data_IF_802248803139
#
_entry.id   IF_802248803139
#
_cell.length_a   1.000
_cell.length_b   1.000
_cell.length_c   1.000
_cell.angle_alpha   90.00
_cell.angle_beta   90.00
_cell.angle_gamma   90.00
#
_symmetry.space_group_name_H-M   'P 1'
#
loop_
_entity.id
_entity.type
_entity.pdbx_description
1 polymer ?
#
# COMPACT_ATOMS: atom_id res chain seq x y z
N UNK A 1 -20.79 15.47 -1.11
CA UNK A 1 -20.44 14.75 -0.23
C UNK A 1 -20.40 14.89 0.86
N UNK A 2 -21.07 14.36 1.95
CA UNK A 2 -20.76 14.47 3.57
C UNK A 2 -19.34 13.51 3.79
N UNK A 3 -18.68 14.27 4.91
CA UNK A 3 -17.74 13.83 5.47
C UNK A 3 -17.80 12.70 6.19
N UNK A 4 -18.77 12.00 6.49
CA UNK A 4 -19.00 10.48 6.96
C UNK A 4 -19.38 9.43 6.11
N UNK A 5 -19.06 9.28 4.85
CA UNK A 5 -19.15 8.56 3.73
C UNK A 5 -17.62 7.73 3.26
N UNK A 6 -16.47 8.56 3.85
CA UNK A 6 -15.55 8.52 3.65
C UNK A 6 -14.34 7.14 4.46
N UNK A 7 -14.77 7.30 5.78
CA UNK A 7 -14.15 6.07 6.65
C UNK A 7 -14.53 4.88 6.35
N UNK A 8 -14.07 4.04 5.90
CA UNK A 8 -13.99 2.51 5.43
C UNK A 8 -13.89 1.72 7.07
N UNK A 9 -12.48 1.88 7.66
CA UNK A 9 -12.14 1.44 8.73
C UNK A 9 -10.86 2.14 9.09
N UNK A 10 -10.50 2.34 10.70
CA UNK A 10 -9.75 2.94 11.22
C UNK A 10 -9.09 1.93 12.26
N UNK A 11 -7.60 1.55 12.13
CA UNK A 11 -7.09 1.12 13.28
C UNK A 11 -6.16 2.20 13.89
N UNK A 12 -5.04 1.73 14.44
CA UNK A 12 -4.80 2.56 16.22
C UNK A 12 -3.70 3.81 15.19
N UNK A 13 -3.29 3.28 13.78
CA UNK A 13 -2.14 4.59 13.26
C UNK A 13 -2.40 4.67 12.29
N UNK A 14 -2.78 3.61 10.95
CA UNK A 14 -3.43 4.08 10.00
C UNK A 14 -4.67 3.82 9.60
N UNK A 15 -5.53 4.39 8.64
CA UNK A 15 -7.24 4.35 8.29
C UNK A 15 -7.36 4.08 6.81
N UNK A 16 -8.35 3.16 6.65
CA UNK A 16 -8.68 2.81 5.15
C UNK A 16 -9.34 3.79 4.34
N UNK A 17 -9.95 3.88 3.78
CA UNK A 17 -10.77 5.07 3.23
C UNK A 17 -10.94 5.64 1.58
N UNK A 18 -12.28 6.03 1.32
CA UNK A 18 -12.19 6.83 -0.14
C UNK A 18 -11.43 7.98 -0.24
N UNK A 19 -10.56 7.57 -0.97
CA UNK A 19 -10.58 8.93 -1.63
C UNK A 19 -11.75 9.71 -2.03
N UNK A 20 -11.02 11.42 -2.08
CA UNK A 20 -11.91 12.67 -2.45
C UNK A 20 -12.48 12.50 -3.78
N UNK A 21 -11.57 11.84 -4.87
CA UNK A 21 -11.81 11.78 -5.97
C UNK A 21 -11.41 10.01 -6.18
N UNK A 22 -12.36 9.19 -5.65
CA UNK A 22 -12.33 7.32 -6.33
C UNK A 22 -12.42 7.33 -7.66
N UNK A 23 -11.39 7.07 -8.15
CA UNK A 23 -11.66 6.33 -10.11
C UNK A 23 -11.84 5.79 -10.25
N UNK A 24 -12.37 4.31 -9.42
CA UNK A 24 -13.20 2.82 -9.86
C UNK A 24 -13.87 3.11 -8.41
N UNK A 25 -14.71 2.00 -8.39
CA UNK A 25 -14.89 1.07 -7.37
C UNK A 25 -14.31 0.73 -6.33
N UNK A 26 -13.12 0.09 -6.88
CA UNK A 26 -11.61 -0.75 -6.51
C UNK A 26 -10.85 0.49 -5.61
N UNK A 27 -11.05 1.53 -5.92
CA UNK A 27 -9.99 2.67 -5.28
C UNK A 27 -10.00 2.82 -3.81
N UNK A 28 -8.92 2.10 -3.59
CA UNK A 28 -9.01 2.45 -1.93
C UNK A 28 -7.97 3.34 -1.43
N UNK A 29 -7.54 4.17 -0.67
CA UNK A 29 -6.49 4.90 0.29
C UNK A 29 -6.32 4.58 1.48
N UNK A 30 -5.31 4.16 2.16
CA UNK A 30 -4.24 3.98 3.53
C UNK A 30 -4.20 5.40 3.72
N UNK A 31 -4.12 5.79 4.84
CA UNK A 31 -3.65 7.06 4.84
C UNK A 31 -3.32 7.10 6.55
N UNK A 32 -2.39 7.87 7.00
CA UNK A 32 -2.33 8.08 8.73
C UNK A 32 -2.64 8.73 9.05
N UNK A 33 -3.65 8.59 10.44
CA UNK A 33 -4.37 8.98 10.99
C UNK A 33 -3.92 10.42 11.56
N UNK A 34 -2.43 10.46 12.29
CA UNK A 34 -1.74 11.73 12.72
C UNK A 34 -0.40 11.63 11.54
N UNK A 35 -0.62 13.19 10.68
CA UNK A 35 0.58 13.08 10.07
C UNK A 35 2.30 13.27 11.17
N UNK A 36 2.25 14.04 12.59
CA UNK A 36 3.53 13.78 13.07
C UNK A 36 3.75 12.28 14.11
N UNK A 37 3.26 10.89 13.29
CA UNK A 37 3.03 9.92 14.07
C UNK A 37 4.59 9.06 13.13
N UNK A 38 5.50 9.02 13.20
CA UNK A 38 6.41 8.19 12.63
C UNK A 38 6.27 6.87 12.24
N UNK A 39 6.76 6.38 11.23
CA UNK A 39 7.25 5.06 10.93
C UNK A 39 7.96 4.31 11.71
N UNK A 40 7.73 3.82 12.77
CA UNK A 40 7.85 2.63 12.91
C UNK A 40 7.64 1.06 13.24
N UNK A 41 8.21 0.54 14.14
CA UNK A 41 7.92 -0.69 13.89
C UNK A 41 6.43 -1.13 13.91
N UNK A 42 5.74 -0.29 14.71
CA UNK A 42 4.23 -0.47 15.31
C UNK A 42 3.83 0.03 14.59
N UNK A 43 3.76 1.47 13.43
CA UNK A 43 3.42 2.15 12.45
C UNK A 43 3.18 0.89 11.43
N UNK A 44 4.29 0.21 11.23
CA UNK A 44 4.22 -0.59 9.89
C UNK A 44 3.90 -1.95 9.63
N UNK A 45 4.06 -2.29 11.08
CA UNK A 45 2.83 -3.51 11.27
C UNK A 45 1.38 -3.18 11.15
N UNK A 46 0.91 -1.66 11.95
CA UNK A 46 -0.48 -1.88 11.71
C UNK A 46 -1.25 -0.91 10.52
N UNK A 47 0.33 -0.69 9.32
CA UNK A 47 -0.19 0.27 7.95
C UNK A 47 -0.36 -1.72 7.06
N UNK A 48 0.74 -2.35 7.26
CA UNK A 48 0.53 -3.98 7.00
C UNK A 48 -1.07 -4.37 6.93
N UNK A 49 -1.61 -4.46 8.69
CA UNK A 49 -2.52 -4.87 8.87
C UNK A 49 -3.91 -4.36 7.88
N UNK A 50 -4.09 -2.86 8.11
CA UNK A 50 -4.79 -2.51 7.32
C UNK A 50 -4.53 -2.64 5.70
N UNK A 51 -3.49 -2.78 5.10
CA UNK A 51 -3.47 -2.98 3.82
C UNK A 51 -3.59 -4.15 3.67
N UNK A 52 -3.17 -5.20 4.14
CA UNK A 52 -3.84 -6.91 4.04
C UNK A 52 -5.80 -7.13 3.75
N UNK A 53 -5.87 -6.35 5.30
CA UNK A 53 -7.50 -6.78 5.31
C UNK A 53 -8.22 -5.56 3.72
N UNK A 54 -7.46 -4.77 3.82
CA UNK A 54 -8.34 -3.82 2.65
C UNK A 54 -8.16 -4.82 1.22
N UNK A 55 -6.95 -5.40 0.67
CA UNK A 55 -7.01 -6.49 -0.27
C UNK A 55 -7.97 -7.44 -0.35
N UNK A 56 -7.96 -7.82 0.87
CA UNK A 56 -8.92 -9.05 1.76
C UNK A 56 -10.65 -8.95 1.13
N UNK A 57 -11.14 -7.54 1.64
CA UNK A 57 -12.33 -6.53 1.12
C UNK A 57 -12.44 -6.79 0.11
N UNK A 58 -11.47 -6.04 -0.72
CA UNK A 58 -11.60 -6.00 -2.12
C UNK A 58 -11.79 -7.13 -3.08
N UNK A 59 -11.22 -8.57 -2.73
CA UNK A 59 -11.37 -9.69 -3.13
C UNK A 59 -12.64 -10.44 -2.85
N UNK A 60 -13.14 -9.75 -1.24
CA UNK A 60 -14.67 -10.86 -0.93
C UNK A 60 -15.77 -10.17 -1.75
N UNK A 61 -16.03 -8.25 -2.26
CA UNK A 61 -16.97 -7.97 -2.06
C UNK A 61 -17.08 -7.59 -3.61
N UNK A 62 -15.70 -7.13 -4.25
CA UNK A 62 -15.70 -7.15 -5.83
C UNK A 62 -14.71 -7.94 -6.70
N UNK A 63 -14.53 -9.94 -5.91
CA UNK A 63 -13.69 -10.75 -7.17
C UNK A 63 -12.66 -10.03 -7.14
N UNK A 64 -11.70 -9.11 -6.32
CA UNK A 64 -10.31 -8.08 -7.20
C UNK A 64 -9.50 -9.36 -6.88
N UNK A 65 -9.23 -9.79 -7.83
CA UNK A 65 -7.85 -10.47 -8.12
C UNK A 65 -6.48 -10.06 -8.09
N UNK A 66 -6.22 -8.97 -8.16
CA UNK A 66 -5.21 -8.65 -7.94
C UNK A 66 -5.13 -7.21 -7.14
N UNK A 67 -4.10 -6.33 -6.44
CA UNK A 67 -4.10 -4.89 -6.35
C UNK A 67 -2.66 -4.57 -6.44
N UNK A 68 -2.77 -3.31 -6.74
CA UNK A 68 -1.51 -2.39 -7.09
C UNK A 68 -1.43 -1.19 -6.26
N UNK A 69 -0.61 -0.59 -5.42
CA UNK A 69 -0.46 0.12 -4.73
C UNK A 69 0.72 0.98 -5.39
N UNK A 70 0.02 2.68 -5.36
CA UNK A 70 0.31 3.76 -6.16
C UNK A 70 0.56 4.77 -4.78
N UNK A 71 1.76 5.37 -4.55
CA UNK A 71 1.90 6.54 -3.88
C UNK A 71 3.41 7.46 -4.41
N UNK A 72 2.98 8.92 -3.77
CA UNK A 72 3.99 9.89 -3.91
C UNK A 72 5.09 9.58 -2.44
N UNK A 73 6.13 10.10 -2.67
CA UNK A 73 7.28 10.31 -2.20
C UNK A 73 8.19 11.42 -2.09
N UNK A 74 7.69 12.51 -1.31
CA UNK A 74 8.24 14.01 -1.51
C UNK A 74 7.95 14.40 -2.57
N UNK A 75 7.20 13.89 -3.75
CA UNK A 75 6.48 14.50 -5.08
C UNK A 75 5.33 15.21 -4.73
N UNK A 76 4.40 16.62 -5.68
CA UNK A 76 3.55 16.85 -5.39
C UNK A 76 3.19 17.71 -6.98
N UNK A 77 2.56 16.65 -7.56
CA UNK A 77 1.94 16.97 -8.43
C UNK A 77 1.49 18.42 -8.98
N UNK A 78 2.03 18.92 -9.90
CA UNK A 78 1.50 20.03 -10.43
C UNK A 78 0.77 20.68 -11.85
N UNK A 79 -0.30 21.41 -11.55
CA UNK A 79 -0.71 21.63 -12.97
C UNK A 79 -1.49 19.94 -13.57
N UNK A 80 -1.36 20.02 -14.90
CA UNK A 80 -2.01 18.70 -16.00
C UNK A 80 -0.88 17.55 -15.52
N UNK A 81 -0.22 17.87 -14.65
CA UNK A 81 0.68 16.58 -13.96
C UNK A 81 -0.18 15.02 -13.90
N UNK A 82 -0.14 13.90 -14.75
CA UNK A 82 -0.55 12.68 -15.49
C UNK A 82 0.61 11.72 -14.13
N UNK A 83 0.14 10.54 -13.86
CA UNK A 83 0.46 9.15 -12.49
C UNK A 83 -0.38 9.68 -11.42
N UNK A 84 0.16 9.95 -10.32
CA UNK A 84 -1.17 9.52 -9.05
C UNK A 84 -1.86 10.22 -8.78
N UNK A 85 -3.12 9.44 -8.13
CA UNK A 85 -4.26 10.38 -7.49
C UNK A 85 -3.16 11.83 -6.27
N UNK A 86 -4.28 13.01 -6.71
CA UNK A 86 -3.92 13.86 -6.04
C UNK A 86 -3.68 13.38 -4.20
N UNK A 87 -2.20 14.39 -3.88
CA UNK A 87 -2.45 14.13 -2.30
C UNK A 87 -3.59 14.55 -2.11
N UNK A 88 -4.42 14.00 -1.23
CA UNK A 88 -5.51 14.63 -0.33
C UNK A 88 -5.44 15.58 0.58
N UNK A 89 -4.07 15.31 1.53
CA UNK A 89 -3.51 15.97 2.59
C UNK A 89 -1.88 16.04 2.85
N UNK A 90 -1.76 16.72 3.35
CA UNK A 90 -0.23 16.81 4.44
C UNK A 90 0.28 15.48 4.94
N UNK A 91 -0.85 14.43 4.48
CA UNK A 91 0.02 12.73 5.50
C UNK A 91 0.29 12.21 4.25
N UNK A 92 1.25 11.49 5.17
CA UNK A 92 1.16 10.02 4.08
C UNK A 92 0.11 9.28 3.15
N UNK A 93 0.24 9.03 2.40
CA UNK A 93 -1.45 8.27 1.18
C UNK A 93 -0.77 7.45 0.50
N UNK A 94 -1.48 5.81 0.64
CA UNK A 94 -1.42 4.73 0.10
C UNK A 94 -2.42 4.89 -1.02
N UNK A 95 -2.08 4.61 -2.26
CA UNK A 95 -3.76 4.36 -3.00
C UNK A 95 -3.28 2.95 -3.42
N UNK A 96 -4.92 1.97 -3.06
CA UNK A 96 -4.20 0.82 -3.56
C UNK A 96 -5.89 0.37 -4.58
N UNK A 97 -5.57 0.26 -5.78
CA UNK A 97 -6.60 -0.39 -6.98
C UNK A 97 -7.02 -1.65 -6.89
N UNK A 98 -7.50 -2.53 -6.51
CA UNK A 98 -8.25 -3.62 -6.67
C UNK A 98 -8.53 -3.72 -8.25
N UNK A 99 -8.38 -4.77 -8.48
CA UNK A 99 -8.91 -5.39 -10.09
C UNK A 99 -9.50 -6.79 -10.22
N UNK A 100 -10.66 -6.53 -11.01
CA UNK A 100 -11.67 -7.90 -11.02
C UNK A 100 -12.59 -7.85 -12.21
N UNK A 101 -12.79 -8.73 -13.06
CA UNK A 101 -13.95 -8.91 -13.93
C UNK A 101 -14.93 -8.18 -13.87
N UNK A 102 -15.36 -7.39 -14.81
CA UNK A 102 -16.25 -6.51 -14.30
C UNK A 102 -16.10 -4.89 -14.31
N UNK A 103 -14.77 -4.47 -14.17
CA UNK A 103 -14.74 -2.95 -13.96
C UNK A 103 -14.78 -1.93 -15.21
N UNK A 104 -15.37 -1.25 -14.80
CA UNK A 104 -16.72 -0.13 -16.38
C UNK A 104 -15.18 0.72 -16.76
N UNK A 105 -13.99 0.71 -15.51
CA UNK A 105 -12.83 1.48 -16.30
C UNK A 105 -11.58 1.11 -15.70
N UNK A 106 -10.57 1.09 -16.27
CA UNK A 106 -9.20 0.70 -15.64
C UNK A 106 -9.04 1.57 -14.74
N UNK A 107 -7.92 1.66 -13.71
CA UNK A 107 -7.31 2.73 -13.28
C UNK A 107 -5.70 2.86 -13.88
N UNK A 108 -5.41 2.50 -15.05
CA UNK A 108 -4.27 2.86 -15.90
C UNK A 108 -5.27 4.13 -16.70
N UNK A 109 -6.33 3.89 -17.29
CA UNK A 109 -6.86 4.59 -18.09
C UNK A 109 -7.42 6.13 -17.47
N UNK A 110 -7.44 6.21 -15.88
CA UNK A 110 -7.57 7.20 -15.45
C UNK A 110 -5.80 8.16 -15.32
N UNK A 111 -4.85 7.18 -14.70
CA UNK A 111 -4.12 7.60 -13.92
C UNK A 111 -3.42 8.20 -15.27
N UNK A 112 -3.66 7.65 -16.73
CA UNK A 112 -2.68 7.92 -18.23
C UNK A 112 -3.42 9.99 -17.99
N UNK A 113 -4.38 10.00 -17.79
CA UNK A 113 -5.29 11.41 -18.01
C UNK A 113 -4.44 12.40 -16.98
N UNK A 114 -4.32 13.87 -17.16
CA UNK A 114 -4.02 14.72 -16.51
C UNK A 114 -5.55 14.49 -15.39
N UNK A 115 -5.07 15.12 -14.21
CA UNK A 115 -6.09 15.26 -13.15
C UNK A 115 -7.10 15.71 -13.16
N UNK A 116 -7.37 16.86 -13.83
CA UNK A 116 -8.48 17.74 -14.06
C UNK A 116 -9.00 16.76 -15.49
N UNK A 117 -9.10 16.14 -15.93
CA UNK A 117 -9.71 14.99 -16.95
C UNK A 117 -10.36 13.79 -16.86
N UNK A 118 -9.61 13.34 -15.40
CA UNK A 118 -9.96 12.26 -14.36
C UNK A 118 -11.52 12.15 -14.58
N UNK A 119 -12.62 11.30 -14.59
CA UNK A 119 -13.78 11.38 -14.08
C UNK A 119 -13.70 10.43 -13.22
N UNK A 120 -14.58 10.46 -11.48
CA UNK A 120 -14.42 10.28 -10.58
C UNK A 120 -15.75 8.86 -10.68
N UNK A 121 -15.60 7.79 -10.01
CA UNK A 121 -16.55 6.82 -9.84
C UNK A 121 -18.02 7.40 -9.41
N UNK A 122 -18.77 6.81 -10.09
CA UNK A 122 -20.01 7.51 -9.39
C UNK A 122 -20.73 7.50 -8.35
N UNK A 123 -21.37 8.05 -7.42
CA UNK A 123 -21.65 7.82 -6.08
C UNK A 123 -22.69 6.87 -5.90
N UNK A 124 -23.43 6.36 -6.70
CA UNK A 124 -24.50 5.34 -6.64
C UNK A 124 -23.55 4.03 -7.03
N UNK A 125 -22.95 3.86 -7.92
CA UNK A 125 -21.94 2.95 -7.84
C UNK A 125 -20.58 2.30 -6.24
N UNK A 126 -19.95 3.39 -5.75
CA UNK A 126 -19.48 3.35 -4.60
C UNK A 126 -20.43 2.89 -3.29
N UNK A 127 -21.92 3.55 -3.16
CA UNK A 127 -22.97 3.18 -2.28
C UNK A 127 -23.20 1.48 -2.39
N UNK A 128 -22.92 0.96 -3.07
CA UNK A 128 -23.21 -0.28 -3.90
C UNK A 128 -22.40 -1.18 -3.01
N UNK A 129 -21.02 -0.78 -3.03
CA UNK A 129 -19.96 -2.10 -2.50
C UNK A 129 -19.79 -1.36 -1.02
N UNK A 130 -19.75 0.11 -0.46
CA UNK A 130 -18.95 0.29 1.12
C UNK A 130 -19.56 -0.01 1.95
N UNK A 131 -21.05 -0.60 1.61
CA UNK A 131 -21.22 -1.47 3.15
C UNK A 131 -20.62 -2.77 3.60
N UNK A 132 -20.34 -3.72 1.90
CA UNK A 132 -19.80 -4.47 1.83
C UNK A 132 -18.69 -4.75 2.37
N UNK A 133 -17.58 -3.68 1.79
CA UNK A 133 -16.45 -2.99 2.48
C UNK A 133 -16.22 -2.81 3.97
N UNK A 134 -16.85 -2.23 4.31
CA UNK A 134 -16.35 -2.03 5.85
C UNK A 134 -16.74 -3.17 6.84
N UNK A 135 -17.85 -3.98 6.02
CA UNK A 135 -18.12 -5.23 6.98
C UNK A 135 -16.61 -6.23 6.76
N UNK A 136 -16.78 -6.54 5.46
CA UNK A 136 -15.58 -7.26 5.38
C UNK A 136 -14.23 -6.70 5.48
N UNK A 137 -13.59 -5.26 5.71
CA UNK A 137 -12.65 -5.21 6.49
C UNK A 137 -12.60 -5.11 8.00
N UNK A 138 -13.81 -5.45 8.38
CA UNK A 138 -13.77 -5.26 9.85
C UNK A 138 -13.38 -7.29 10.42
N UNK A 139 -14.06 -7.62 9.53
CA UNK A 139 -13.90 -8.94 9.21
C UNK A 139 -12.16 -9.33 9.25
N UNK A 140 -11.68 -9.12 8.08
CA UNK A 140 -10.22 -9.55 7.81
C UNK A 140 -9.50 -8.70 8.72
N UNK A 141 -9.57 -7.82 9.19
CA UNK A 141 -8.60 -7.37 10.29
C UNK A 141 -8.76 -7.81 11.66
N UNK A 142 -10.00 -8.55 12.31
CA UNK A 142 -9.93 -8.69 13.47
C UNK A 142 -9.38 -11.10 12.77
N UNK A 143 -9.51 -11.33 11.94
CA UNK A 143 -8.83 -12.55 11.80
C UNK A 143 -7.22 -12.81 11.81
N UNK A 144 -6.49 -11.30 11.78
CA UNK A 144 -5.21 -11.86 11.89
C UNK A 144 -4.48 -11.58 13.34
N UNK A 145 -5.66 -11.19 14.15
CA UNK A 145 -5.26 -10.99 15.74
C UNK A 145 -5.24 -13.09 16.05
N UNK A 146 -6.24 -13.56 16.03
CA UNK A 146 -6.50 -14.97 16.21
C UNK A 146 -6.03 -15.93 14.97
N UNK A 147 -5.00 -15.44 14.67
CA UNK A 147 -3.72 -16.71 13.82
C UNK A 147 -2.62 -17.22 14.28
N UNK A 148 -2.39 -16.86 15.95
CA UNK A 148 -1.13 -16.23 15.85
C UNK A 148 -1.18 -17.60 17.53
N UNK A 149 -1.80 -18.10 17.28
CA UNK A 149 -2.36 -19.28 18.61
C UNK A 149 -2.09 -20.86 17.89
N UNK A 150 -1.27 -20.98 17.38
CA UNK A 150 -0.84 -22.39 17.35
C UNK A 150 0.40 -22.79 18.28
N UNK A 151 0.06 -22.95 19.61
CA UNK A 151 0.88 -23.43 20.80
C UNK A 151 -0.16 -24.34 21.07
N UNK A 152 -0.69 -25.54 20.86
CA UNK A 152 -1.58 -26.40 21.83
C UNK A 152 -0.73 -26.02 23.42
N UNK A 153 -1.70 -26.02 24.39
CA UNK A 153 -1.13 -26.34 25.94
C UNK A 153 -2.77 -27.45 26.04
N UNK A 154 -2.29 -28.63 25.48
CA UNK A 154 -3.23 -29.45 26.76
C UNK A 154 -2.50 -29.72 28.20
N UNK A 155 -3.65 -29.23 28.53
CA UNK A 155 -3.58 -29.64 30.50
C UNK A 155 -4.21 -29.05 30.76
N UNK A 156 -5.09 -30.44 31.39
CA UNK A 156 -6.61 -30.20 32.55
C UNK A 156 -6.46 -29.74 33.45
N UNK A 157 -7.40 -29.50 34.03
CA UNK A 157 -7.90 -28.61 35.41
C UNK A 157 -6.93 -29.11 36.96
N UNK A 158 -6.05 -28.57 37.04
CA UNK A 158 -6.54 -28.26 38.56
C UNK A 158 -5.69 -27.25 39.54
N UNK A 159 -6.67 -26.78 40.94
CA UNK A 159 -5.45 -26.33 41.71
C UNK A 159 -5.49 -24.70 41.66
N UNK A 160 -5.59 -24.33 42.85
CA UNK A 160 -5.15 -22.75 43.40
C UNK A 160 -4.04 -22.28 43.39
N UNK A 161 -3.16 -20.96 43.19
CA UNK A 161 -2.17 -20.64 43.58
C UNK A 161 -1.31 -19.63 43.43
N UNK A 162 -1.28 -18.78 44.12
CA UNK A 162 -1.15 -17.21 43.98
C UNK A 162 0.56 -17.12 42.93
N UNK A 163 0.91 -16.26 42.60
CA UNK A 163 1.80 -15.00 42.09
C UNK A 163 3.05 -15.09 41.16
N UNK A 164 3.48 -14.07 40.65
CA UNK A 164 4.28 -14.34 39.62
C UNK A 164 4.13 -14.12 37.81
N UNK A 165 3.46 -13.70 37.36
CA UNK A 165 3.41 -12.82 36.02
C UNK A 165 4.58 -11.53 35.52
N UNK A 166 6.24 -11.84 35.99
CA UNK A 166 6.64 -10.50 35.16
C UNK A 166 7.83 -11.37 34.51
N UNK A 167 7.69 -11.76 33.00
CA UNK A 167 8.51 -11.57 31.92
C UNK A 167 7.50 -11.84 30.98
N UNK A 168 7.49 -10.51 30.22
CA UNK A 168 6.87 -10.57 28.47
C UNK A 168 7.41 -9.39 27.64
N UNK A 169 8.14 -8.61 28.40
CA UNK A 169 8.65 -7.52 27.65
C UNK A 169 10.35 -7.32 27.44
N UNK A 170 10.74 -8.46 27.15
CA UNK A 170 12.16 -9.02 27.12
C UNK A 170 12.54 -9.15 25.17
N UNK A 171 11.80 -9.76 24.98
CA UNK A 171 12.16 -10.02 23.29
C UNK A 171 11.62 -9.18 22.45
N UNK A 172 10.30 -8.23 22.63
CA UNK A 172 10.06 -7.45 21.62
C UNK A 172 11.03 -5.76 21.68
N UNK A 173 11.94 -5.84 22.47
CA UNK A 173 12.85 -4.97 22.35
C UNK A 173 14.23 -5.43 22.09
N UNK A 174 14.23 -6.58 21.53
CA UNK A 174 16.00 -7.04 21.23
C UNK A 174 16.17 -6.97 19.96
N UNK A 175 14.37 -7.35 18.85
CA UNK A 175 14.14 -7.49 17.65
C UNK A 175 14.46 -6.13 16.99
N UNK A 176 14.50 -5.04 17.82
CA UNK A 176 14.65 -3.75 17.55
C UNK A 176 15.96 -3.01 17.06
N UNK A 177 16.68 -3.55 17.63
CA UNK A 177 18.54 -3.17 17.80
C UNK A 177 18.91 -4.33 16.56
N UNK A 178 18.49 -5.25 15.74
CA UNK A 178 18.98 -5.80 14.58
C UNK A 178 18.68 -4.79 13.08
N UNK A 179 19.99 -5.15 12.83
CA UNK A 179 20.32 -4.45 11.86
C UNK A 179 18.93 -4.80 10.64
N UNK A 180 18.35 -3.50 9.90
CA UNK A 180 17.28 -3.86 8.74
C UNK A 180 17.84 -4.66 7.64
N UNK A 181 16.36 -5.52 7.10
CA UNK A 181 16.92 -6.84 5.88
C UNK A 181 17.43 -5.34 4.65
N UNK A 182 18.40 -6.47 4.17
CA UNK A 182 18.80 -6.15 2.71
C UNK A 182 17.90 -5.96 1.71
N UNK A 183 17.80 -4.65 1.33
CA UNK A 183 17.16 -4.47 -0.25
C UNK A 183 18.16 -4.26 -1.55
N UNK A 184 17.86 -4.74 -2.66
CA UNK A 184 18.51 -4.68 -3.73
C UNK A 184 17.87 -3.46 -4.78
N UNK A 185 17.96 -2.62 -5.16
CA UNK A 185 18.30 -1.47 -5.66
C UNK A 185 18.81 -1.90 -7.52
N UNK A 186 17.96 -1.78 -8.36
CA UNK A 186 18.19 -1.73 -9.92
C UNK A 186 17.49 -1.12 -10.98
N UNK A 187 18.43 -0.88 -11.79
CA UNK A 187 17.60 -0.36 -13.53
C UNK A 187 16.77 -1.22 -13.82
N UNK A 188 15.37 -1.23 -14.26
CA UNK A 188 14.82 -2.33 -15.07
C UNK A 188 15.27 -2.37 -16.30
N UNK A 189 14.94 -3.28 -17.27
CA UNK A 189 15.74 -3.86 -18.77
C UNK A 189 14.47 -2.27 -19.47
N UNK A 190 13.31 -2.06 -19.16
CA UNK A 190 12.72 -1.35 -19.76
C UNK A 190 12.16 -0.17 -19.17
N UNK A 191 13.44 1.21 -19.17
CA UNK A 191 13.40 2.27 -18.36
C UNK A 191 12.23 2.82 -18.38
N UNK A 192 11.77 3.61 -17.74
CA UNK A 192 10.52 4.63 -17.82
C UNK A 192 11.08 5.82 -17.42
N UNK A 193 11.96 6.72 -18.22
CA UNK A 193 12.39 7.78 -17.66
C UNK A 193 14.35 7.08 -17.49
N UNK A 194 15.04 8.34 -17.10
CA UNK A 194 16.48 8.31 -16.43
C UNK A 194 16.17 7.87 -15.73
N UNK A 195 15.71 8.21 -14.36
CA UNK A 195 15.20 8.16 -12.71
C UNK A 195 14.60 7.03 -12.43
N UNK A 196 14.37 5.63 -13.25
CA UNK A 196 13.58 4.34 -12.88
C UNK A 196 14.56 3.54 -12.16
N UNK A 197 14.09 3.49 -11.27
CA UNK A 197 14.55 2.25 -10.07
C UNK A 197 13.84 1.09 -9.74
N UNK A 198 14.03 -0.01 -9.41
CA UNK A 198 13.21 -0.81 -8.64
C UNK A 198 14.22 -1.25 -7.50
N UNK A 199 13.34 -1.65 -6.23
CA UNK A 199 13.57 -2.17 -5.16
C UNK A 199 13.14 -2.93 -4.95
N UNK A 200 13.81 -4.01 -4.10
CA UNK A 200 13.16 -5.35 -3.74
C UNK A 200 13.80 -6.27 -2.26
N UNK A 201 13.17 -6.45 -1.61
CA UNK A 201 13.88 -7.41 -0.44
C UNK A 201 14.43 -8.18 -1.21
N UNK A 202 16.01 -8.63 -0.43
CA UNK A 202 16.62 -9.78 -0.55
C UNK A 202 15.79 -11.21 -0.71
N UNK A 203 14.94 -11.10 0.42
CA UNK A 203 14.21 -12.31 0.71
C UNK A 203 13.26 -12.45 -0.29
N UNK A 204 13.05 -13.82 -0.97
CA UNK A 204 11.50 -13.89 -1.60
C UNK A 204 10.49 -14.28 -1.45
N UNK A 205 9.55 -13.10 -1.45
CA UNK A 205 8.47 -12.69 -0.69
C UNK A 205 7.56 -13.40 -1.79
N UNK A 206 6.41 -14.23 -2.06
CA UNK A 206 5.73 -14.66 -2.94
C UNK A 206 4.27 -14.19 -2.86
N UNK A 207 3.76 -13.27 -1.91
CA UNK A 207 2.53 -12.90 -1.26
C UNK A 207 3.43 -11.42 -0.66
N UNK A 208 2.30 -10.38 -1.49
CA UNK A 208 2.52 -8.61 -0.11
C UNK A 208 1.95 -8.71 1.20
N UNK A 209 1.20 -10.04 1.03
CA UNK A 209 0.67 -10.77 2.67
C UNK A 209 2.22 -11.29 3.84
N UNK A 210 2.69 -11.89 3.31
CA UNK A 210 4.23 -12.28 3.99
C UNK A 210 5.02 -11.27 4.33
N UNK A 211 5.01 -10.00 3.71
CA UNK A 211 6.14 -8.53 4.28
C UNK A 211 6.05 -8.49 5.19
N UNK A 212 7.05 -8.53 5.99
CA UNK A 212 7.24 -8.08 7.80
C UNK A 212 7.16 -6.77 7.80
N UNK A 213 6.66 -5.95 9.11
CA UNK A 213 7.44 -4.52 9.35
C UNK A 213 8.78 -4.25 9.15
N UNK A 214 9.85 -4.86 9.69
CA UNK A 214 10.99 -5.03 9.27
C UNK A 214 11.25 -4.44 8.01
N UNK A 215 10.78 -5.63 6.87
CA UNK A 215 11.22 -5.35 5.62
C UNK A 215 10.47 -3.90 4.62
N UNK A 216 9.18 -3.58 5.30
CA UNK A 216 8.46 -2.13 5.05
C UNK A 216 9.91 -1.07 5.44
N UNK A 217 10.21 -1.22 6.85
CA UNK A 217 11.11 0.13 6.98
C UNK A 217 12.30 0.07 6.38
N UNK A 218 12.54 -1.52 5.50
CA UNK A 218 14.21 -1.11 5.14
C UNK A 218 14.14 -0.78 3.76
N UNK A 219 12.15 -1.32 2.82
CA UNK A 219 11.87 -0.44 1.30
C UNK A 219 11.94 0.82 1.67
N UNK A 220 11.19 1.35 3.08
CA UNK A 220 11.35 3.01 3.30
C UNK A 220 12.30 3.53 3.53
N UNK A 221 13.31 3.17 4.33
CA UNK A 221 14.46 3.83 4.17
C UNK A 221 15.34 3.69 2.73
N UNK A 222 15.11 2.92 2.32
CA UNK A 222 15.94 2.84 1.05
C UNK A 222 15.70 3.63 0.18
N UNK A 223 14.23 3.60 -0.15
CA UNK A 223 13.45 5.16 -0.83
C UNK A 223 13.73 6.07 -0.23
N UNK A 224 13.91 6.65 0.64
CA UNK A 224 14.61 8.04 1.25
C UNK A 224 15.88 8.31 0.98
N UNK A 225 16.33 7.01 0.91
CA UNK A 225 17.88 7.18 0.11
C UNK A 225 17.90 7.22 -1.05
N UNK A 226 17.39 6.95 -1.80
CA UNK A 226 16.88 6.92 -3.61
C UNK A 226 16.41 8.08 -3.56
N UNK A 227 15.68 9.05 -2.68
CA UNK A 227 15.27 10.07 -3.07
C UNK A 227 16.50 11.43 -2.55
N UNK A 228 16.65 11.06 -1.92
CA UNK A 228 18.03 12.35 -1.22
C UNK A 228 19.35 11.74 -2.56
N UNK A 229 19.49 10.61 -3.13
CA UNK A 229 20.29 10.60 -3.85
C UNK A 229 20.07 11.20 -5.48
N UNK A 230 18.98 11.46 -5.98
CA UNK A 230 18.80 11.73 -7.18
C UNK A 230 18.72 13.24 -7.56
N UNK A 231 18.65 13.85 -8.65
CA UNK A 231 18.59 15.20 -8.84
C UNK A 231 16.85 15.01 -9.28
N UNK A 232 15.95 14.66 -8.69
CA UNK A 232 14.96 14.83 -8.69
C UNK A 232 14.16 15.48 -7.86
N UNK A 233 12.36 16.13 -7.77
CA UNK A 233 12.21 16.52 -7.05
C UNK A 233 11.07 16.07 -5.78
N UNK A 234 11.19 14.66 -6.22
CA UNK A 234 10.29 13.53 -5.76
C UNK A 234 10.05 12.43 -6.66
N UNK A 235 9.64 11.43 -6.13
CA UNK A 235 9.16 9.70 -6.66
C UNK A 235 7.51 9.87 -6.44
N UNK A 236 7.82 9.06 -8.02
CA UNK A 236 6.33 8.17 -8.35
C UNK A 236 6.74 6.82 -7.83
N UNK A 237 5.40 6.30 -6.60
CA UNK A 237 5.68 5.00 -6.56
C UNK A 237 5.05 4.04 -6.84
N UNK A 238 5.05 2.77 -7.27
CA UNK A 238 4.47 1.69 -7.82
C UNK A 238 4.80 0.54 -7.31
N UNK A 239 3.78 -0.49 -7.20
CA UNK A 239 4.20 -1.62 -6.21
C UNK A 239 3.03 -2.56 -6.79
N UNK A 240 3.18 -3.67 -8.00
CA UNK A 240 2.15 -3.97 -8.42
C UNK A 240 2.42 -5.11 -7.76
N UNK A 241 0.56 -6.15 -8.30
CA UNK A 241 0.61 -7.59 -7.51
C UNK A 241 1.95 -8.07 -7.74
N UNK A 242 2.03 -9.29 -6.65
CA UNK A 242 3.37 -10.26 -6.82
C UNK A 242 2.87 -12.01 -7.70
N UNK A 243 1.49 -11.67 -8.45
CA UNK A 243 0.89 -12.20 -9.42
C UNK A 243 1.44 -11.59 -10.63
N UNK A 244 1.64 -10.56 -10.99
CA UNK A 244 2.25 -9.49 -11.95
C UNK A 244 3.52 -9.73 -12.42
N UNK A 245 4.37 -10.29 -11.12
CA UNK A 245 5.96 -10.06 -11.26
C UNK A 245 6.64 -10.93 -10.89
N UNK A 246 6.10 -12.42 -11.65
CA UNK A 246 6.19 -13.40 -11.18
C UNK A 246 6.06 -14.46 -10.05
N UNK A 247 6.06 -13.74 -8.74
CA UNK A 247 5.68 -13.97 -7.77
C UNK A 247 7.01 -12.96 -6.51
N UNK A 248 7.58 -11.84 -7.25
CA UNK A 248 8.42 -11.05 -6.35
C UNK A 248 7.39 -9.81 -6.16
N UNK A 249 8.23 -9.37 -4.87
CA UNK A 249 7.69 -8.43 -4.25
C UNK A 249 8.76 -7.05 -4.87
N UNK A 250 8.27 -5.94 -5.97
CA UNK A 250 8.98 -5.19 -6.54
C UNK A 250 8.44 -3.87 -5.99
N UNK A 251 8.95 -2.88 -6.02
CA UNK A 251 8.69 -1.29 -6.11
C UNK A 251 9.29 -0.62 -6.68
N UNK A 252 8.58 0.25 -8.05
CA UNK A 252 8.95 0.61 -8.76
C UNK A 252 8.76 2.26 -8.42
N UNK A 253 10.17 2.78 -8.16
CA UNK A 253 10.64 4.70 -8.22
C UNK A 253 10.60 5.21 -9.00
N UNK A 254 9.79 5.82 -9.49
CA UNK A 254 10.16 6.87 -10.74
C UNK A 254 10.50 8.49 -10.34
N UNK A 255 12.05 8.60 -10.70
CA UNK A 255 12.09 10.23 -10.79
C UNK A 255 11.39 10.95 -11.38
N UNK A 256 10.39 12.01 -10.08
CA UNK A 256 9.74 13.08 -10.62
C UNK A 256 10.54 14.27 -10.81
N UNK A 257 10.21 15.25 -11.75
CA UNK A 257 10.76 16.72 -11.97
C UNK A 257 9.60 18.06 -12.37
N UNK A 258 9.49 18.84 -11.55
CA UNK A 258 8.41 19.94 -12.34
C UNK A 258 9.22 20.62 -13.38
N UNK A 259 8.36 20.53 -14.84
CA UNK A 259 8.53 20.70 -16.12
C UNK A 259 8.94 19.55 -16.76
N UNK A 260 8.90 18.27 -16.23
CA UNK A 260 9.16 16.88 -17.07
C UNK A 260 8.76 17.48 -19.23
N UNK A 261 9.54 17.02 -19.78
CA UNK A 261 9.43 17.11 -21.07
C UNK A 261 8.65 15.83 -21.69
N UNK A 262 8.76 14.70 -21.11
CA UNK A 262 8.17 13.48 -21.01
C UNK A 262 8.16 13.00 -19.61
N UNK A 263 6.47 12.18 -19.33
CA UNK A 263 6.14 11.51 -17.80
C UNK A 263 6.72 10.41 -17.89
N UNK A 264 7.17 10.12 -16.54
CA UNK A 264 7.92 8.68 -16.58
C UNK A 264 6.82 7.98 -16.21
N UNK A 265 5.68 8.75 -15.51
CA UNK A 265 4.51 7.49 -14.96
C UNK A 265 3.85 7.20 -16.41
N UNK A 266 3.56 7.77 -17.56
CA UNK A 266 2.95 7.47 -18.80
C UNK A 266 3.74 6.79 -18.92
N UNK A 267 4.95 6.57 -19.41
CA UNK A 267 6.14 5.45 -19.85
C UNK A 267 5.64 3.85 -19.14
N UNK A 268 5.30 4.33 -17.94
CA UNK A 268 5.71 3.20 -17.17
C UNK A 268 4.20 2.08 -17.74
N UNK A 269 3.05 3.12 -17.58
CA UNK A 269 2.04 2.51 -17.86
C UNK A 269 2.03 1.83 -19.64
N UNK A 270 3.21 2.44 -20.38
CA UNK A 270 3.64 1.57 -21.72
C UNK A 270 4.24 0.77 -21.87
N UNK A 271 5.04 0.09 -20.87
CA UNK A 271 5.81 -0.45 -20.45
C UNK A 271 5.64 -2.04 -20.65
N UNK A 272 5.91 -3.57 -20.78
CA UNK A 272 5.95 -4.62 -21.16
C UNK A 272 6.09 -5.64 -19.61
N UNK A 273 7.01 -4.64 -18.71
CA UNK A 273 6.99 -5.02 -17.59
C UNK A 273 5.73 -4.74 -16.78
N UNK A 274 4.91 -3.75 -16.93
CA UNK A 274 4.04 -3.49 -15.89
C UNK A 274 2.98 -3.15 -16.86
N UNK A 275 1.87 -4.19 -17.49
CA UNK A 275 0.97 -4.10 -18.14
C UNK A 275 -0.38 -3.44 -17.60
N UNK A 276 -0.49 -2.39 -18.70
CA UNK A 276 -1.68 -1.73 -18.09
C UNK A 276 -3.33 -2.13 -17.45
N UNK A 277 -3.35 -3.65 -18.18
CA UNK A 277 -4.06 -4.41 -17.24
C UNK A 277 -4.09 -4.90 -16.33
N UNK A 278 -2.68 -4.84 -15.70
CA UNK A 278 -2.32 -4.74 -14.41
C UNK A 278 -2.41 -3.56 -13.50
N UNK A 279 -2.65 -2.44 -13.97
CA UNK A 279 -2.99 -1.43 -13.27
C UNK A 279 -4.25 -0.57 -13.26
#
# INVERSE_FOLDING_TARGET
MQLSRRLLFGSAVWEVTRPRTPLTAGHLMIRLSNPATTLDHRSAADWLRCHNAARRALADVLGADTCTLLFAHRWHALGAAIGEPAAESSTPTFHLFGRWDGEPVTPAGQLSLPAQRRKPAPDQELDKYDAGLRTALLKAATASVDGTAHGTPDFAADGAGSADIAEGDTEAAQEQEAPLPAIRAWAPSSPAGSDHTVLAPERTIGSVEDVTPRELLALAAALEALALRQAVTGLSCLVPDTAVTAGRLELHALGRSAGEAVNPFEMLLRSPEISPALL
#
